data_IF_236001825241
#
_entry.id   IF_236001825241
#
_cell.length_a   1.000
_cell.length_b   1.000
_cell.length_c   1.000
_cell.angle_alpha   90.00
_cell.angle_beta   90.00
_cell.angle_gamma   90.00
#
_symmetry.space_group_name_H-M   'P 1'
#
loop_
_entity.id
_entity.type
_entity.pdbx_description
1 polymer ?
#
# COMPACT_ATOMS: atom_id res chain seq x y z
N UNK A 1 -20.81 33.12 33.82
CA UNK A 1 -21.06 31.64 34.18
C UNK A 1 -19.52 31.08 33.44
N UNK A 2 -19.18 30.68 33.38
CA UNK A 2 -18.04 29.64 33.02
C UNK A 2 -18.36 28.75 31.92
N UNK A 3 -18.44 29.21 30.58
CA UNK A 3 -18.55 27.99 29.00
C UNK A 3 -17.77 27.12 29.18
N UNK A 4 -18.17 26.16 30.23
CA UNK A 4 -17.12 24.57 29.99
C UNK A 4 -17.32 24.05 28.47
N UNK A 5 -16.38 24.71 27.61
CA UNK A 5 -16.16 24.06 26.38
C UNK A 5 -15.26 22.58 26.63
N UNK A 6 -16.21 21.67 26.53
CA UNK A 6 -15.32 20.47 26.76
C UNK A 6 -14.92 19.98 24.77
N UNK A 7 -13.76 20.27 24.70
CA UNK A 7 -13.39 20.36 23.31
C UNK A 7 -13.24 18.29 23.36
N UNK A 8 -13.90 17.91 22.39
CA UNK A 8 -13.42 17.07 22.41
C UNK A 8 -13.16 16.65 21.58
N UNK A 9 -11.43 16.18 21.79
CA UNK A 9 -10.17 16.11 21.02
C UNK A 9 -10.24 15.50 19.78
N UNK A 10 -10.51 16.19 18.87
CA UNK A 10 -10.39 15.99 16.95
C UNK A 10 -9.16 15.57 16.65
N UNK A 11 -8.76 14.62 15.98
CA UNK A 11 -7.37 14.37 15.22
C UNK A 11 -6.40 15.29 15.12
N UNK A 12 -7.29 16.52 14.22
CA UNK A 12 -6.25 17.94 14.45
C UNK A 12 -6.00 18.66 15.48
N UNK A 13 -6.19 18.15 16.56
CA UNK A 13 -5.65 19.12 17.89
C UNK A 13 -4.75 18.07 18.88
N UNK A 14 -4.18 17.05 17.64
CA UNK A 14 -2.98 16.19 17.98
C UNK A 14 -2.06 16.55 17.43
N UNK A 15 -1.63 17.38 16.25
CA UNK A 15 -0.52 17.64 14.91
C UNK A 15 -0.06 18.87 15.47
N UNK A 16 1.76 18.63 15.55
CA UNK A 16 2.07 19.48 16.34
C UNK A 16 3.57 19.60 14.77
N UNK A 17 4.12 20.30 15.53
CA UNK A 17 5.33 20.60 14.61
C UNK A 17 6.45 19.47 14.53
N UNK A 18 6.02 18.13 15.33
CA UNK A 18 6.92 17.62 15.61
C UNK A 18 6.23 15.93 14.86
N UNK A 19 5.16 15.88 14.76
CA UNK A 19 4.16 15.17 14.09
C UNK A 19 5.10 14.60 12.68
N UNK A 20 5.30 12.95 12.68
CA UNK A 20 5.45 12.14 11.85
C UNK A 20 4.32 12.14 10.31
N UNK A 21 4.38 12.24 8.96
CA UNK A 21 3.71 12.13 8.21
C UNK A 21 3.91 11.05 7.50
N UNK A 22 2.63 10.29 7.46
CA UNK A 22 2.88 9.04 6.25
C UNK A 22 1.47 9.54 5.13
N UNK A 23 1.96 9.22 3.75
CA UNK A 23 1.05 9.69 2.71
C UNK A 23 0.47 9.09 1.96
N UNK A 24 -0.76 8.59 1.53
CA UNK A 24 -1.80 7.53 0.57
C UNK A 24 -1.56 8.45 -1.01
N UNK A 25 -0.18 8.18 -1.66
CA UNK A 25 -0.50 8.60 -2.64
C UNK A 25 -1.38 7.45 -4.05
N UNK A 26 -2.31 8.24 -4.80
CA UNK A 26 -2.79 7.39 -6.03
C UNK A 26 -3.73 8.17 -6.42
N UNK A 27 -4.48 7.96 -6.99
CA UNK A 27 -5.70 8.73 -8.11
C UNK A 27 -6.72 8.10 -8.73
N UNK A 28 -7.96 8.26 -8.83
CA UNK A 28 -8.34 8.63 -7.76
C UNK A 28 -8.99 8.04 -6.33
N UNK A 29 -8.53 9.02 -5.04
CA UNK A 29 -8.52 8.69 -3.63
C UNK A 29 -9.71 8.48 -3.10
N UNK A 30 -10.52 8.66 -3.72
CA UNK A 30 -12.40 9.28 -3.29
C UNK A 30 -12.40 7.84 -2.27
N UNK A 31 -12.26 6.73 -3.05
CA UNK A 31 -12.75 5.71 -2.18
C UNK A 31 -12.16 4.71 -1.36
N UNK A 32 -10.57 5.28 -1.17
CA UNK A 32 -9.56 5.04 0.14
C UNK A 32 -9.69 4.87 1.19
N UNK A 33 -9.91 3.85 1.83
CA UNK A 33 -10.27 3.73 3.65
C UNK A 33 -8.38 3.39 4.27
N UNK A 34 -7.54 3.57 3.77
CA UNK A 34 -6.16 3.65 4.16
C UNK A 34 -5.89 4.91 5.14
N UNK A 35 -6.06 6.00 4.84
CA UNK A 35 -5.79 7.04 5.74
C UNK A 35 -7.06 7.03 7.07
N UNK A 36 -8.11 6.66 7.11
CA UNK A 36 -9.07 6.56 8.26
C UNK A 36 -8.63 4.89 9.28
N UNK A 37 -8.07 4.29 8.50
CA UNK A 37 -7.56 3.48 9.03
C UNK A 37 -6.25 3.49 9.73
N UNK A 38 -5.09 3.58 9.15
CA UNK A 38 -3.81 4.36 9.96
C UNK A 38 -4.01 5.34 10.85
N UNK A 39 -4.86 6.14 10.86
CA UNK A 39 -5.31 7.57 11.75
C UNK A 39 -5.44 6.91 12.87
N UNK A 40 -6.68 6.32 12.62
CA UNK A 40 -7.35 5.25 13.72
C UNK A 40 -6.15 4.05 14.84
N UNK A 41 -5.08 3.47 14.03
CA UNK A 41 -4.08 2.98 14.69
C UNK A 41 -3.03 3.79 15.06
N UNK A 42 -2.88 4.81 14.30
CA UNK A 42 -2.01 5.94 15.73
C UNK A 42 -2.69 6.46 16.84
N UNK A 43 -3.93 6.73 16.62
CA UNK A 43 -4.29 7.22 17.68
C UNK A 43 -4.32 6.40 19.38
N UNK A 44 -5.39 4.81 18.52
CA UNK A 44 -5.02 3.79 19.91
C UNK A 44 -3.38 3.07 20.04
N UNK A 45 -2.51 3.49 19.21
CA UNK A 45 -1.15 2.96 19.77
C UNK A 45 -0.35 4.42 20.38
N UNK A 46 -1.04 5.50 20.15
CA UNK A 46 -0.34 6.84 20.90
C UNK A 46 0.53 7.35 19.90
N UNK A 47 0.74 7.36 18.90
CA UNK A 47 1.77 7.75 17.93
C UNK A 47 1.77 9.13 17.75
N UNK A 48 2.89 9.96 17.75
CA UNK A 48 2.97 11.44 17.12
C UNK A 48 2.89 11.19 15.43
N UNK A 49 1.56 11.00 14.87
CA UNK A 49 1.66 10.57 13.34
C UNK A 49 0.61 10.80 12.81
N UNK A 50 0.35 11.28 11.34
CA UNK A 50 -0.42 11.71 10.89
C UNK A 50 -0.48 10.84 9.66
N UNK A 51 -1.81 10.15 8.72
CA UNK A 51 -1.81 9.48 7.22
C UNK A 51 -2.71 10.65 6.84
N UNK A 52 -2.15 11.34 5.61
CA UNK A 52 -2.97 12.26 4.84
C UNK A 52 -3.13 11.22 2.93
N UNK A 53 -4.45 11.53 2.58
CA UNK A 53 -4.35 11.72 1.21
C UNK A 53 -3.46 12.50 0.20
N UNK A 54 -2.69 12.13 -0.48
CA UNK A 54 -2.12 12.75 -1.78
C UNK A 54 -2.39 12.14 -2.76
N UNK A 55 -3.35 13.30 -3.49
CA UNK A 55 -3.87 12.94 -4.98
C UNK A 55 -2.84 13.22 -5.90
N UNK A 56 -2.44 12.31 -6.86
CA UNK A 56 -1.52 12.52 -7.71
C UNK A 56 -1.63 11.70 -8.89
N UNK A 57 -1.99 12.54 -10.07
CA UNK A 57 -1.99 11.87 -11.28
C UNK A 57 -0.70 11.37 -12.06
N UNK A 58 -1.29 10.53 -12.84
CA UNK A 58 -0.01 9.47 -12.97
C UNK A 58 1.37 10.12 -13.91
N UNK A 59 1.23 11.14 -14.29
CA UNK A 59 2.36 12.10 -14.70
C UNK A 59 3.15 12.94 -13.92
N UNK A 60 2.69 13.27 -13.12
CA UNK A 60 2.62 13.48 -12.04
C UNK A 60 3.89 13.51 -10.44
N UNK A 61 4.06 11.90 -11.16
CA UNK A 61 4.26 11.18 -9.89
C UNK A 61 5.98 10.97 -9.59
N UNK A 62 6.94 11.27 -10.80
CA UNK A 62 7.89 11.81 -10.68
C UNK A 62 7.81 12.91 -9.92
N UNK A 63 7.41 14.10 -10.22
CA UNK A 63 7.57 15.66 -9.37
C UNK A 63 7.34 15.36 -8.05
N UNK A 64 6.36 14.26 -8.21
CA UNK A 64 6.07 14.21 -6.53
C UNK A 64 7.03 13.96 -5.72
N UNK A 65 7.57 12.76 -5.84
CA UNK A 65 9.08 12.04 -5.34
C UNK A 65 9.89 13.44 -5.28
N UNK A 66 9.98 13.94 -5.97
CA UNK A 66 11.21 14.50 -5.98
C UNK A 66 10.97 15.87 -4.68
N UNK A 67 10.07 16.43 -5.08
CA UNK A 67 9.50 16.87 -3.55
C UNK A 67 8.93 16.66 -2.23
N UNK A 68 8.43 14.93 -2.19
CA UNK A 68 8.25 14.58 -1.15
C UNK A 68 9.44 14.14 -0.24
N UNK A 69 10.53 13.89 -0.87
CA UNK A 69 11.96 13.68 -0.32
C UNK A 69 12.64 14.72 0.05
N UNK A 70 12.26 16.16 -0.06
CA UNK A 70 12.59 16.91 0.65
C UNK A 70 12.01 17.31 1.98
N UNK A 71 10.95 16.38 2.39
CA UNK A 71 9.89 16.40 3.87
C UNK A 71 11.19 15.62 4.63
N UNK A 72 11.37 16.01 5.59
CA UNK A 72 12.49 16.02 6.84
C UNK A 72 11.41 14.96 7.55
N UNK A 73 9.87 15.35 7.76
CA UNK A 73 8.96 14.59 8.83
C UNK A 73 7.96 13.35 7.99
N UNK A 74 8.02 13.19 6.73
CA UNK A 74 7.48 11.85 6.32
C UNK A 74 8.62 10.84 6.64
N UNK A 75 7.50 10.12 7.05
CA UNK A 75 7.92 8.82 7.37
C UNK A 75 7.83 7.42 6.45
N UNK A 76 6.63 7.72 5.89
CA UNK A 76 6.45 6.62 4.63
C UNK A 76 5.33 7.30 3.63
N UNK A 77 5.51 6.07 3.01
CA UNK A 77 3.84 6.42 1.68
C UNK A 77 3.06 5.11 1.51
N UNK A 78 1.99 5.10 1.82
CA UNK A 78 1.38 4.18 0.95
C UNK A 78 1.21 4.31 -0.63
N UNK A 79 0.98 3.13 -0.95
CA UNK A 79 1.05 3.84 -2.82
C UNK A 79 -0.46 3.03 -3.08
N UNK A 80 -0.71 3.26 -4.07
CA UNK A 80 -2.52 2.50 -4.93
C UNK A 80 -2.59 2.83 -5.82
N UNK A 81 -3.15 2.68 -6.96
CA UNK A 81 -3.31 2.96 -7.81
C UNK A 81 -3.35 4.46 -8.55
N UNK A 82 -2.33 4.80 -9.86
CA UNK A 82 -2.20 3.58 -10.76
C UNK A 82 -0.42 3.08 -10.16
N UNK A 83 0.01 3.91 -9.14
CA UNK A 83 1.30 4.03 -9.17
C UNK A 83 2.15 3.26 -8.67
N UNK A 84 1.56 2.01 -8.01
CA UNK A 84 2.00 0.75 -7.41
C UNK A 84 3.38 0.07 -8.51
N UNK A 85 3.31 0.15 -9.77
CA UNK A 85 4.23 -0.50 -10.50
C UNK A 85 5.19 0.57 -11.24
N UNK A 86 4.67 1.53 -11.13
CA UNK A 86 5.25 3.03 -11.82
C UNK A 86 6.52 3.36 -11.02
N UNK A 87 6.17 3.08 -9.32
CA UNK A 87 6.77 3.44 -8.30
C UNK A 87 8.09 2.45 -7.90
N UNK A 88 8.22 1.44 -8.78
CA UNK A 88 9.66 0.86 -8.35
C UNK A 88 10.43 1.46 -9.06
N UNK A 89 10.23 2.04 -10.00
CA UNK A 89 11.90 2.92 -10.30
C UNK A 89 12.23 4.09 -9.54
N UNK A 90 11.26 4.25 -8.89
CA UNK A 90 11.71 5.79 -7.72
C UNK A 90 11.90 5.42 -6.39
N UNK A 91 11.97 4.47 -5.94
CA UNK A 91 12.54 3.98 -4.71
C UNK A 91 14.32 3.72 -4.77
N UNK A 92 15.07 3.82 -3.39
CA UNK A 92 16.21 3.66 -3.43
C UNK A 92 17.01 2.21 -3.35
N UNK A 93 15.59 0.88 -2.93
CA UNK A 93 15.88 -0.46 -2.55
C UNK A 93 14.35 -1.32 -2.63
N UNK A 94 14.53 -1.99 -2.94
CA UNK A 94 13.28 -2.87 -3.50
C UNK A 94 13.36 -4.10 -2.42
N UNK A 95 12.57 -4.40 -1.06
CA UNK A 95 11.91 -5.28 -0.26
C UNK A 95 12.13 -6.38 -1.49
N UNK A 96 12.86 -8.23 -1.01
CA UNK A 96 12.58 -8.85 -2.01
C UNK A 96 11.10 -9.48 -2.65
N UNK A 97 10.03 -9.15 -1.80
CA UNK A 97 8.49 -9.56 -2.16
C UNK A 97 7.95 -8.02 -3.29
N UNK A 98 8.60 -7.13 -2.96
CA UNK A 98 8.46 -6.04 -4.19
C UNK A 98 9.07 -6.22 -5.52
N UNK A 99 10.21 -6.81 -5.61
CA UNK A 99 11.05 -7.61 -6.13
C UNK A 99 10.90 -8.82 -7.45
N UNK A 100 9.86 -9.46 -6.86
CA UNK A 100 9.06 -10.70 -6.90
C UNK A 100 8.01 -10.19 -8.00
N UNK A 101 7.41 -9.41 -7.09
CA UNK A 101 5.88 -9.66 -7.34
C UNK A 101 5.81 -8.28 -8.65
N UNK A 102 6.87 -7.53 -8.49
CA UNK A 102 6.70 -5.95 -9.69
C UNK A 102 5.99 -5.33 -9.76
N UNK A 103 5.74 -5.16 -7.91
CA UNK A 103 4.89 -3.99 -7.57
C UNK A 103 5.02 -3.49 -6.15
N UNK A 104 4.98 -2.10 -5.63
CA UNK A 104 5.20 -1.74 -3.88
C UNK A 104 3.49 -0.98 -3.43
N UNK A 105 3.12 -1.19 -2.76
CA UNK A 105 1.95 -0.60 -2.12
C UNK A 105 2.51 0.22 -0.90
N UNK A 106 3.93 0.29 -0.27
CA UNK A 106 3.99 1.00 0.64
C UNK A 106 5.44 1.28 0.41
N UNK A 107 5.99 2.09 1.15
CA UNK A 107 7.39 3.15 1.24
C UNK A 107 7.83 3.25 2.94
N UNK A 108 8.80 2.87 3.15
CA UNK A 108 9.71 3.66 4.53
C UNK A 108 10.36 4.38 3.93
N UNK A 109 10.25 5.44 4.57
CA UNK A 109 11.85 6.44 4.38
C UNK A 109 12.56 6.39 5.57
N UNK A 110 13.78 5.72 5.45
CA UNK A 110 14.98 6.11 6.19
C UNK A 110 15.46 7.50 7.09
N UNK A 111 15.74 6.98 8.19
CA UNK A 111 16.96 8.55 8.48
C UNK A 111 17.78 9.00 7.85
N UNK A 112 18.42 8.02 6.83
CA UNK A 112 19.50 8.86 5.63
C UNK A 112 19.30 8.82 4.70
N UNK A 113 17.71 9.20 4.00
CA UNK A 113 16.86 9.87 3.45
C UNK A 113 16.44 8.50 2.06
N UNK A 114 17.07 7.51 2.61
CA UNK A 114 16.86 6.16 1.32
C UNK A 114 15.32 5.34 1.69
N UNK A 115 14.57 5.55 0.51
CA UNK A 115 13.01 4.89 0.63
C UNK A 115 13.24 3.54 0.34
N UNK A 116 12.58 2.44 1.06
CA UNK A 116 12.91 1.25 1.30
C UNK A 116 11.26 0.57 0.36
N UNK A 117 10.72 0.57 -0.89
CA UNK A 117 9.55 -0.03 -1.20
C UNK A 117 9.29 -1.65 -0.72
N UNK A 118 8.33 -1.76 -0.41
CA UNK A 118 7.80 -3.35 -0.10
C UNK A 118 6.42 -2.97 -0.84
N UNK A 119 5.70 -4.43 -0.88
CA UNK A 119 4.42 -5.01 -1.21
C UNK A 119 3.92 -5.97 -0.31
N UNK A 120 2.65 -5.74 0.58
CA UNK A 120 1.88 -6.67 1.47
C UNK A 120 0.24 -6.94 0.86
N UNK A 121 0.30 -6.41 -0.04
CA UNK A 121 -1.47 -6.68 -0.44
C UNK A 121 -1.95 -7.84 -0.36
N UNK A 122 -0.72 -8.67 -1.41
CA UNK A 122 -1.01 -10.49 -1.11
C UNK A 122 -0.68 -11.18 0.03
N UNK A 123 0.02 -10.75 1.20
CA UNK A 123 0.32 -11.34 2.20
C UNK A 123 -1.29 -10.87 3.22
N UNK A 124 -1.29 -9.73 2.76
CA UNK A 124 -2.37 -9.04 3.79
C UNK A 124 -3.98 -9.73 2.64
N UNK A 125 -4.32 -10.14 2.00
CA UNK A 125 -5.53 -10.80 1.32
C UNK A 125 -5.40 -12.04 1.95
N UNK A 126 -4.16 -12.90 1.76
CA UNK A 126 -4.47 -14.44 2.33
C UNK A 126 -4.22 -14.32 4.01
N UNK A 127 -3.48 -13.52 4.58
CA UNK A 127 -4.54 -13.47 5.74
C UNK A 127 -5.62 -12.68 6.48
N UNK A 128 -6.29 -12.11 5.81
CA UNK A 128 -7.50 -11.41 6.20
C UNK A 128 -8.65 -12.91 5.61
N UNK A 129 -8.15 -13.97 4.34
CA UNK A 129 -8.69 -15.27 4.69
C UNK A 129 -8.70 -16.36 5.16
N UNK A 130 -7.45 -16.40 5.87
CA UNK A 130 -7.25 -17.28 6.87
C UNK A 130 -8.36 -16.81 8.16
N UNK A 131 -8.26 -15.45 8.89
CA UNK A 131 -8.77 -15.03 9.88
C UNK A 131 -10.44 -15.49 9.66
N UNK A 132 -10.66 -15.63 8.01
CA UNK A 132 -12.53 -15.76 8.15
C UNK A 132 -12.56 -17.07 7.87
N UNK A 133 -11.44 -18.06 8.02
CA UNK A 133 -11.89 -19.51 8.07
C UNK A 133 -11.39 -20.00 6.22
N UNK A 134 -11.19 -19.45 5.65
CA UNK A 134 -10.91 -19.36 4.32
C UNK A 134 -9.07 -19.90 4.16
N UNK A 135 -8.86 -21.09 3.75
CA UNK A 135 -7.30 -21.36 3.02
C UNK A 135 -7.17 -21.71 1.96
N UNK A 136 -6.14 -20.96 1.03
CA UNK A 136 -5.92 -21.23 -0.31
C UNK A 136 -5.62 -22.54 -1.16
N UNK A 137 -4.83 -23.20 0.32
CA UNK A 137 -4.05 -24.36 0.19
C UNK A 137 -4.86 -25.36 -0.23
N UNK A 138 -4.33 -26.02 -1.76
CA UNK A 138 -5.15 -27.45 -2.13
C UNK A 138 -6.39 -26.87 -2.48
N UNK A 139 -6.81 -25.76 -2.82
CA UNK A 139 -8.22 -25.14 -3.40
C UNK A 139 -7.67 -24.82 -5.29
N UNK A 140 -8.73 -24.26 -5.95
CA UNK A 140 -8.75 -23.99 -7.38
C UNK A 140 -8.95 -22.51 -7.23
N UNK A 141 -8.04 -21.50 -7.20
CA UNK A 141 -8.55 -20.24 -7.28
C UNK A 141 -8.68 -19.60 -8.90
N UNK A 142 -9.59 -18.66 -8.88
CA UNK A 142 -9.91 -17.93 -9.77
C UNK A 142 -9.98 -16.26 -9.38
N UNK A 143 -8.09 -15.64 -10.02
CA UNK A 143 -8.13 -14.36 -9.75
C UNK A 143 -8.26 -13.18 -10.83
N UNK A 144 -9.03 -12.48 -11.02
CA UNK A 144 -9.70 -11.47 -11.75
C UNK A 144 -9.35 -10.01 -11.32
N UNK A 145 -8.08 -9.99 -12.72
CA UNK A 145 -7.36 -8.64 -12.31
C UNK A 145 -5.84 -8.56 -12.26
N UNK A 146 -5.05 -8.69 -13.15
CA UNK A 146 -3.56 -8.44 -13.11
C UNK A 146 -2.78 -7.32 -13.46
N UNK A 147 -3.30 -6.48 -12.25
CA UNK A 147 -2.71 -5.08 -11.60
C UNK A 147 -2.18 -5.46 -10.30
N UNK A 148 -1.28 -4.10 -10.09
CA UNK A 148 -0.58 -4.11 -9.02
C UNK A 148 -0.62 -4.91 -7.77
N UNK A 149 -1.83 -4.91 -7.65
CA UNK A 149 -2.88 -5.89 -6.18
C UNK A 149 -3.16 -7.19 -6.50
N UNK A 150 -3.69 -7.65 -7.61
CA UNK A 150 -3.64 -9.04 -8.20
C UNK A 150 -2.10 -9.81 -8.65
N UNK A 151 -1.37 -8.86 -9.01
CA UNK A 151 0.21 -9.21 -8.96
C UNK A 151 0.39 -9.93 -7.51
N UNK A 152 0.36 -9.20 -6.75
CA UNK A 152 0.62 -9.38 -5.09
C UNK A 152 -0.21 -10.65 -5.18
N UNK A 153 -1.40 -10.84 -5.00
CA UNK A 153 -2.67 -11.86 -4.60
C UNK A 153 -1.66 -12.84 -5.46
N UNK A 154 -1.50 -12.95 -6.43
CA UNK A 154 -1.33 -14.12 -7.11
C UNK A 154 -0.13 -14.78 -6.74
N UNK A 155 0.88 -13.66 -6.29
CA UNK A 155 2.50 -14.59 -5.86
C UNK A 155 1.89 -15.26 -4.37
N UNK A 156 1.17 -14.31 -3.69
CA UNK A 156 1.17 -14.87 -2.27
C UNK A 156 -0.36 -16.27 -2.20
N UNK A 157 -1.00 -16.13 -3.55
CA UNK A 157 -1.80 -17.52 -3.04
C UNK A 157 -1.54 -18.57 -3.40
N UNK A 158 -0.52 -18.56 -4.96
CA UNK A 158 0.33 -19.75 -4.96
C UNK A 158 1.50 -20.21 -4.10
N UNK A 159 1.98 -19.27 -3.13
CA UNK A 159 2.84 -19.48 -2.00
C UNK A 159 2.30 -20.16 -0.78
N UNK A 160 0.68 -19.65 -0.59
CA UNK A 160 0.19 -20.46 0.39
C UNK A 160 -0.52 -22.06 0.06
N UNK A 161 0.12 -22.45 -1.31
CA UNK A 161 0.15 -23.89 -1.64
C UNK A 161 -1.41 -23.57 -2.55
N UNK A 162 -2.50 -22.68 -3.60
CA UNK A 162 -3.17 -23.43 -4.20
C UNK A 162 -2.77 -24.23 -4.98
N UNK A 163 -3.91 -25.17 -5.52
CA UNK A 163 -3.61 -26.18 -6.24
C UNK A 163 -3.51 -25.99 -7.47
N UNK A 164 -4.37 -24.74 -8.17
CA UNK A 164 -3.94 -23.94 -9.33
C UNK A 164 -4.67 -22.70 -9.43
N UNK A 165 -4.13 -21.95 -9.72
CA UNK A 165 -3.94 -20.26 -10.16
C UNK A 165 -4.34 -20.33 -11.54
N UNK A 166 -6.03 -19.67 -11.77
CA UNK A 166 -6.71 -19.44 -13.00
C UNK A 166 -6.66 -17.55 -13.11
N UNK A 167 -5.98 -17.21 -13.74
CA UNK A 167 -5.89 -15.89 -14.19
C UNK A 167 -6.66 -14.94 -15.18
N UNK A 168 -7.52 -13.80 -14.95
CA UNK A 168 -8.35 -12.89 -16.20
C UNK A 168 -7.79 -11.48 -15.60
N UNK A 169 -7.55 -11.17 -16.90
CA UNK A 169 -7.68 -9.20 -16.79
C UNK A 169 -8.63 -8.75 -18.00
N UNK A 170 -8.91 -7.84 -18.69
CA UNK A 170 -9.40 -7.38 -19.58
C UNK A 170 -8.36 -7.27 -20.52
N UNK A 171 -6.82 -6.86 -20.07
CA UNK A 171 -5.60 -7.02 -21.16
C UNK A 171 -5.43 -8.71 -21.21
N UNK A 172 -5.28 -9.30 -21.74
CA UNK A 172 -5.13 -11.02 -21.74
C UNK A 172 -3.33 -10.97 -21.48
N UNK A 173 -2.68 -10.24 -22.27
CA UNK A 173 -1.39 -9.91 -22.30
C UNK A 173 -0.78 -10.23 -20.74
N UNK A 174 -1.63 -9.22 -20.08
CA UNK A 174 -0.73 -9.45 -18.36
C UNK A 174 -1.51 -10.34 -17.69
N UNK A 175 -2.18 -10.95 -17.88
CA UNK A 175 -2.93 -11.81 -17.70
C UNK A 175 -1.95 -13.16 -17.60
N UNK A 176 -1.44 -13.29 -19.15
CA UNK A 176 -0.91 -14.36 -18.93
C UNK A 176 1.07 -14.32 -18.55
N UNK A 177 1.34 -12.55 -18.84
CA UNK A 177 2.66 -12.08 -18.13
C UNK A 177 2.69 -12.46 -16.99
N UNK A 178 1.70 -12.40 -16.07
CA UNK A 178 1.50 -12.87 -14.63
C UNK A 178 1.46 -14.14 -14.40
N UNK A 179 1.00 -15.29 -15.21
CA UNK A 179 0.49 -16.06 -15.06
C UNK A 179 2.17 -17.09 -15.34
N UNK A 180 2.65 -16.53 -16.34
CA UNK A 180 4.45 -16.81 -16.44
C UNK A 180 5.20 -16.57 -15.17
N UNK A 181 5.16 -15.13 -15.04
CA UNK A 181 5.71 -15.01 -13.84
C UNK A 181 5.35 -15.89 -12.40
N UNK A 182 4.54 -15.96 -12.08
CA UNK A 182 3.74 -16.74 -11.02
C UNK A 182 3.94 -18.72 -11.08
N UNK A 183 5.01 -18.93 -12.00
CA UNK A 183 4.50 -20.34 -12.07
C UNK A 183 6.48 -20.51 -12.62
N UNK A 184 7.28 -19.36 -12.67
CA UNK A 184 9.09 -19.57 -12.58
C UNK A 184 9.31 -19.73 -10.99
#
# INVERSE_FOLDING_TARGET
LPVNIKYQATMASHITGTTRLYGLVGHPLAAAKSPQLFNRLFIEQQADAVCIPLEVKADDLSSFVVGARALNNLAGILVTMPHKQRMLALVDELHPTARQVGAINVIRCETDGRWVGAVFDGLGCVLGMQWEGYHPANKNVLLVGAGGAGRAIAFAVASAGARSLTISDVDEHRAEDLAKAVAA
#
